data_IF_802120328427
#
_entry.id   IF_802120328427
#
_cell.length_a   1.000
_cell.length_b   1.000
_cell.length_c   1.000
_cell.angle_alpha   90.00
_cell.angle_beta   90.00
_cell.angle_gamma   90.00
#
_symmetry.space_group_name_H-M   'P 1'
#
loop_
_entity.id
_entity.type
_entity.pdbx_description
1 polymer ?
#
# COMPACT_ATOMS: atom_id res chain seq x y z
N UNK A 1 -25.29 4.57 -12.64
CA UNK A 1 -24.53 5.15 -11.22
C UNK A 1 -24.00 4.10 -10.30
N UNK A 2 -22.29 3.67 -10.78
CA UNK A 2 -21.72 2.52 -9.68
C UNK A 2 -21.59 3.34 -8.47
N UNK A 3 -22.21 2.84 -7.47
CA UNK A 3 -21.72 2.72 -6.20
C UNK A 3 -20.71 2.29 -6.00
N UNK A 4 -19.41 3.13 -6.59
CA UNK A 4 -17.75 2.70 -5.38
C UNK A 4 -18.05 2.91 -3.97
N UNK A 5 -18.18 1.87 -3.54
CA UNK A 5 -17.90 1.97 -1.89
C UNK A 5 -16.12 2.03 -2.13
N UNK A 6 -15.68 2.71 -1.37
CA UNK A 6 -14.30 3.01 -1.37
C UNK A 6 -13.97 1.62 -1.00
N UNK A 7 -13.66 0.97 -1.89
CA UNK A 7 -12.67 -0.45 -1.82
C UNK A 7 -11.83 0.01 -1.02
N UNK A 8 -11.64 -0.51 0.41
CA UNK A 8 -10.09 -0.06 0.93
C UNK A 8 -8.70 -0.65 0.22
N UNK A 9 -8.57 0.33 -0.39
CA UNK A 9 -7.23 0.15 -1.47
C UNK A 9 -6.19 -0.39 -0.50
N UNK A 10 -6.00 -1.80 -0.03
CA UNK A 10 -5.16 -2.11 0.57
C UNK A 10 -3.93 -2.88 -0.72
N UNK A 11 -3.01 -2.59 -0.59
CA UNK A 11 -1.58 -2.96 -1.14
C UNK A 11 -0.22 -3.64 -0.03
N UNK A 12 -0.44 -5.28 -0.26
CA UNK A 12 0.44 -6.09 0.39
C UNK A 12 2.05 -5.37 0.06
N UNK A 13 2.73 -4.96 0.69
CA UNK A 13 4.19 -4.46 1.04
C UNK A 13 5.04 -6.05 0.87
N UNK A 14 5.57 -6.51 0.20
CA UNK A 14 6.52 -7.79 -0.11
C UNK A 14 7.66 -7.73 -0.09
N UNK A 15 8.85 -8.14 0.67
CA UNK A 15 10.11 -8.11 0.36
C UNK A 15 10.97 -9.06 -0.76
N UNK A 16 11.74 -8.71 -1.09
CA UNK A 16 12.83 -9.79 -2.09
C UNK A 16 12.65 -10.75 -1.69
N UNK A 17 12.26 -11.00 -0.26
CA UNK A 17 12.63 -12.25 0.11
C UNK A 17 11.24 -12.98 0.41
N UNK A 18 10.30 -12.41 -0.44
CA UNK A 18 8.78 -12.92 -0.05
C UNK A 18 7.93 -12.66 1.37
N UNK A 19 8.82 -11.99 2.33
CA UNK A 19 7.81 -11.69 3.26
C UNK A 19 6.85 -10.26 3.56
N UNK A 20 5.55 -10.34 3.89
CA UNK A 20 4.96 -9.53 4.01
C UNK A 20 5.39 -8.66 5.18
N UNK A 21 5.92 -7.18 4.54
CA UNK A 21 6.37 -6.05 5.52
C UNK A 21 5.39 -5.55 6.26
N UNK A 22 4.22 -5.18 5.38
CA UNK A 22 2.92 -4.77 5.56
C UNK A 22 1.66 -4.14 4.76
N UNK A 23 1.16 -3.75 5.34
CA UNK A 23 -0.20 -3.03 4.11
C UNK A 23 -0.12 -1.76 4.20
N UNK A 24 -0.11 -0.82 2.45
CA UNK A 24 -0.42 0.31 2.50
C UNK A 24 -1.82 0.36 2.48
N UNK A 25 -2.29 1.08 3.15
CA UNK A 25 -3.91 1.64 3.23
C UNK A 25 -4.09 2.89 2.90
N UNK A 26 -5.55 3.34 1.65
CA UNK A 26 -5.63 4.14 2.22
C UNK A 26 -6.65 4.86 3.12
N UNK A 27 -5.90 5.92 4.18
CA UNK A 27 -6.97 6.37 5.51
C UNK A 27 -7.81 7.53 4.75
N UNK A 28 -9.03 6.93 4.56
CA UNK A 28 -10.49 7.88 4.12
C UNK A 28 -10.53 9.31 5.34
N UNK A 29 -10.13 9.00 6.04
CA UNK A 29 -10.31 10.13 7.29
C UNK A 29 -9.29 11.30 6.89
N UNK A 30 -7.96 10.90 6.24
CA UNK A 30 -7.05 12.02 6.09
C UNK A 30 -6.80 11.80 4.28
N UNK A 31 -7.23 11.29 3.78
CA UNK A 31 -7.31 11.57 2.03
C UNK A 31 -5.90 11.09 2.20
N UNK A 32 -5.56 10.39 2.15
CA UNK A 32 -3.53 9.62 2.14
C UNK A 32 -3.58 8.26 2.56
N UNK A 33 -2.41 7.77 1.89
CA UNK A 33 -2.05 6.60 1.63
C UNK A 33 -0.75 6.19 2.98
N UNK A 34 -1.57 5.60 4.14
CA UNK A 34 -0.59 5.14 4.92
C UNK A 34 0.04 3.47 4.60
N UNK A 35 1.39 3.54 5.07
CA UNK A 35 1.99 2.04 5.25
C UNK A 35 1.68 1.66 6.94
N UNK A 36 1.35 0.08 7.08
CA UNK A 36 0.65 -0.22 8.24
C UNK A 36 1.36 -1.55 8.20
N UNK A 37 2.81 -1.62 9.18
CA UNK A 37 3.56 -2.82 8.94
C UNK A 37 2.79 -3.77 9.93
N UNK A 38 2.75 -5.18 8.69
CA UNK A 38 1.88 -6.33 9.48
C UNK A 38 2.51 -6.69 11.08
N UNK A 39 3.49 -6.48 11.27
CA UNK A 39 4.11 -6.53 12.72
C UNK A 39 4.98 -5.73 13.42
N UNK A 40 4.89 -5.29 14.55
CA UNK A 40 5.02 -4.16 15.02
C UNK A 40 6.64 -4.50 15.44
N UNK A 41 7.63 -5.90 15.16
CA UNK A 41 8.57 -5.87 15.44
C UNK A 41 9.30 -6.18 13.44
N UNK A 42 8.55 -5.56 12.82
CA UNK A 42 9.39 -6.11 11.37
C UNK A 42 9.92 -4.50 10.99
N UNK A 43 11.64 -4.85 11.16
CA UNK A 43 12.66 -4.54 10.80
C UNK A 43 12.55 -4.09 9.51
N UNK A 44 12.18 -2.75 8.77
CA UNK A 44 12.45 -2.68 7.65
C UNK A 44 13.94 -2.50 7.27
N UNK A 45 14.68 -2.72 6.55
CA UNK A 45 15.46 -2.84 5.55
C UNK A 45 15.95 -1.46 5.28
N UNK A 46 16.81 -0.41 4.87
CA UNK A 46 16.70 0.68 4.20
C UNK A 46 16.51 0.49 2.72
N UNK A 47 16.94 -0.40 2.42
CA UNK A 47 15.91 -0.76 0.58
C UNK A 47 14.13 -0.94 0.92
N UNK A 48 14.23 -1.63 1.35
CA UNK A 48 12.51 -1.60 1.26
C UNK A 48 12.11 -0.92 2.41
N UNK A 49 12.69 0.12 3.31
CA UNK A 49 11.78 2.02 3.67
C UNK A 49 11.55 2.33 2.32
N UNK A 50 12.86 2.30 1.11
CA UNK A 50 13.06 3.38 -0.06
C UNK A 50 11.97 2.82 -1.34
N UNK A 51 11.64 1.49 -1.26
CA UNK A 51 10.49 1.14 -1.89
C UNK A 51 9.27 1.10 -1.28
N UNK A 52 9.07 1.53 -0.17
CA UNK A 52 7.57 1.33 0.27
C UNK A 52 7.49 2.82 0.38
N UNK A 53 8.01 4.08 0.21
CA UNK A 53 8.54 4.94 0.32
C UNK A 53 7.54 5.68 -1.17
N UNK A 54 8.40 5.18 -2.15
CA UNK A 54 8.39 5.11 -3.92
C UNK A 54 7.20 4.69 -4.09
N UNK A 55 6.59 4.10 -3.31
CA UNK A 55 4.95 2.91 -3.82
C UNK A 55 3.91 4.13 -3.17
N UNK A 56 4.33 4.95 -1.85
CA UNK A 56 3.45 5.80 -1.19
C UNK A 56 3.32 6.78 -1.94
N UNK A 57 4.50 7.58 -2.53
CA UNK A 57 4.64 8.60 -3.26
C UNK A 57 4.01 8.66 -4.53
N UNK A 58 4.04 7.11 -5.28
CA UNK A 58 3.66 6.80 -6.20
C UNK A 58 2.25 6.89 -6.58
N UNK A 59 1.29 6.41 -5.40
CA UNK A 59 -0.07 6.03 -5.27
C UNK A 59 -0.43 7.85 -4.71
N UNK A 60 0.23 8.40 -3.99
CA UNK A 60 -0.33 9.81 -3.67
C UNK A 60 -0.27 10.82 -5.09
N UNK A 61 0.39 10.47 -6.07
CA UNK A 61 0.51 11.20 -6.96
C UNK A 61 -0.46 10.71 -8.42
N UNK A 62 -0.83 9.55 -7.94
CA UNK A 62 -1.85 8.39 -8.42
C UNK A 62 -1.22 8.34 -10.09
N UNK A 63 0.21 8.06 -10.06
CA UNK A 63 1.36 6.95 -10.92
C UNK A 63 0.96 5.97 -11.09
N UNK A 64 0.58 5.53 -9.52
CA UNK A 64 0.12 4.07 -9.61
C UNK A 64 -1.32 3.91 -8.85
N UNK A 65 -1.96 3.44 -9.61
CA UNK A 65 -3.45 2.68 -9.12
C UNK A 65 -3.41 1.47 -8.16
N UNK A 66 -4.20 1.21 -6.94
CA UNK A 66 -3.76 -0.11 -6.72
C UNK A 66 -4.99 -0.86 -7.59
N UNK A 67 -4.55 -1.98 -8.73
CA UNK A 67 -5.22 -1.94 -9.24
C UNK A 67 -6.76 -3.12 -8.93
N UNK A 68 -7.61 -2.60 -9.19
CA UNK A 68 -9.07 -3.20 -8.96
C UNK A 68 -8.59 -4.68 -9.30
N UNK A 69 -8.75 -5.44 -8.44
CA UNK A 69 -8.92 -7.04 -8.74
C UNK A 69 -9.54 -7.56 -10.08
N UNK A 70 -9.71 -7.27 -11.20
CA UNK A 70 -10.71 -7.90 -12.16
C UNK A 70 -10.89 -9.41 -12.23
N UNK A 71 -11.26 -9.49 -11.11
CA UNK A 71 -11.68 -11.26 -10.79
C UNK A 71 -12.04 -11.20 -12.91
N UNK A 72 -11.30 -12.14 -13.68
CA UNK A 72 -11.41 -13.08 -14.64
C UNK A 72 -10.64 -14.07 -14.79
#
# INVERSE_FOLDING_TARGET
MVLFFPVQQELDCISDSGRILGKIKFDLAKGEYLFCPDNESVVLSDKEQSSIAEKLVSLELGKSSIPMQDDD
#
